data_IF_076452594707
#
_entry.id   IF_076452594707
#
_cell.length_a   1.000
_cell.length_b   1.000
_cell.length_c   1.000
_cell.angle_alpha   90.00
_cell.angle_beta   90.00
_cell.angle_gamma   90.00
#
_symmetry.space_group_name_H-M   'P 1'
#
loop_
_entity.id
_entity.type
_entity.pdbx_description
1 polymer ?
#
# COMPACT_ATOMS: atom_id res chain seq x y z
N UNK A 1 30.16 -19.67 13.71
CA UNK A 1 30.11 -18.78 14.71
C UNK A 1 30.19 -17.12 14.46
N UNK A 2 29.28 -16.61 13.93
CA UNK A 2 29.27 -15.01 13.88
C UNK A 2 28.62 -14.56 14.71
N UNK A 3 28.97 -13.89 15.72
CA UNK A 3 27.87 -12.93 17.00
C UNK A 3 27.16 -12.21 16.17
N UNK A 4 26.19 -11.71 16.16
CA UNK A 4 25.42 -10.23 16.05
C UNK A 4 24.68 -10.65 17.33
N UNK A 5 25.20 -9.66 17.97
CA UNK A 5 24.79 -8.93 19.24
C UNK A 5 25.20 -6.94 18.97
N UNK A 6 24.22 -6.57 18.77
CA UNK A 6 24.21 -5.10 18.80
C UNK A 6 22.51 -4.79 20.00
N UNK A 7 22.81 -4.60 21.12
CA UNK A 7 21.93 -4.23 22.53
C UNK A 7 21.63 -2.93 21.93
N UNK A 8 19.96 -2.70 22.81
CA UNK A 8 19.31 -1.64 23.23
C UNK A 8 18.76 -0.59 22.55
N UNK A 9 17.65 -0.55 22.58
CA UNK A 9 16.51 -0.07 23.51
C UNK A 9 16.85 1.37 22.75
N UNK A 10 15.63 1.83 21.88
CA UNK A 10 15.57 3.45 21.35
C UNK A 10 14.46 3.35 20.39
N UNK A 11 13.47 4.37 21.20
CA UNK A 11 12.42 4.52 19.88
C UNK A 11 12.73 5.26 18.62
N UNK A 12 13.48 4.13 17.56
CA UNK A 12 14.02 5.05 15.75
C UNK A 12 13.23 4.50 15.69
N UNK A 13 12.24 5.38 15.38
CA UNK A 13 11.33 5.53 13.87
C UNK A 13 12.43 6.27 13.00
N UNK A 14 12.77 5.48 12.09
CA UNK A 14 13.86 5.71 10.83
C UNK A 14 13.38 7.46 10.12
N UNK A 15 14.49 8.54 10.59
CA UNK A 15 14.21 9.52 10.22
C UNK A 15 13.56 9.68 8.87
N UNK A 16 12.56 9.18 7.86
CA UNK A 16 12.32 9.20 6.52
C UNK A 16 10.71 9.28 6.87
N UNK A 17 10.39 9.75 5.31
CA UNK A 17 8.72 10.28 5.37
C UNK A 17 8.65 8.46 4.92
N UNK A 18 7.78 7.64 5.33
CA UNK A 18 7.76 6.35 4.69
C UNK A 18 7.01 6.67 3.33
N UNK A 19 7.62 5.80 2.30
CA UNK A 19 6.57 5.80 1.27
C UNK A 19 5.21 5.15 0.98
N UNK A 20 4.79 4.50 1.97
CA UNK A 20 3.70 3.87 2.14
C UNK A 20 3.32 3.72 3.55
N UNK A 21 2.06 4.40 4.03
CA UNK A 21 1.51 3.98 5.79
C UNK A 21 -0.18 4.21 5.41
N UNK A 22 -0.39 3.39 6.14
CA UNK A 22 -1.71 3.28 6.82
C UNK A 22 -1.99 4.60 7.68
N UNK A 23 -3.17 5.87 7.99
CA UNK A 23 -3.79 6.35 8.46
C UNK A 23 -5.30 5.92 9.03
N UNK A 24 -5.63 6.40 10.42
CA UNK A 24 -7.07 6.24 10.34
C UNK A 24 -7.74 7.97 11.05
N UNK A 25 -7.80 8.71 10.39
CA UNK A 25 -8.17 9.93 10.74
C UNK A 25 -9.84 9.39 10.85
N UNK A 26 -10.50 10.61 11.89
CA UNK A 26 -12.00 10.52 11.98
C UNK A 26 -13.37 10.06 10.60
N UNK A 27 -12.86 10.30 9.53
CA UNK A 27 -13.51 10.22 8.30
C UNK A 27 -13.38 8.86 7.73
N UNK A 28 -12.41 7.91 8.68
CA UNK A 28 -11.88 6.60 8.42
C UNK A 28 -11.12 6.36 7.74
N UNK A 29 -10.15 5.37 7.67
CA UNK A 29 -8.70 4.91 7.34
C UNK A 29 -8.53 5.31 5.67
N UNK A 30 -7.23 5.96 5.54
CA UNK A 30 -6.39 5.68 4.46
C UNK A 30 -5.45 5.66 4.35
N UNK A 31 -5.17 5.62 2.85
CA UNK A 31 -3.62 4.60 2.54
C UNK A 31 -2.95 6.20 2.02
N UNK A 32 -1.90 6.64 2.40
CA UNK A 32 -0.48 7.81 2.28
C UNK A 32 0.17 7.16 1.32
N UNK A 33 0.34 7.88 0.30
CA UNK A 33 2.08 7.56 -0.52
C UNK A 33 2.40 8.80 -0.64
N UNK A 34 4.30 8.24 -0.55
CA UNK A 34 4.78 9.54 -0.99
C UNK A 34 4.54 9.51 -2.60
N UNK A 35 4.79 10.65 -3.20
CA UNK A 35 4.64 10.87 -4.63
C UNK A 35 5.96 10.87 -5.41
N UNK A 36 5.95 9.63 -5.70
CA UNK A 36 7.67 9.51 -6.29
C UNK A 36 8.44 10.06 -7.70
N UNK A 37 7.33 10.66 -8.32
CA UNK A 37 7.52 11.56 -9.93
C UNK A 37 7.88 12.88 -9.01
N UNK A 38 7.70 13.19 -7.90
CA UNK A 38 8.08 14.74 -7.65
C UNK A 38 9.43 14.48 -7.13
N UNK A 39 9.90 13.56 -6.77
CA UNK A 39 11.50 13.21 -6.15
C UNK A 39 12.51 13.74 -7.32
N UNK A 40 13.42 14.44 -6.48
CA UNK A 40 13.92 14.54 -5.66
C UNK A 40 13.59 16.11 -5.24
N UNK A 41 13.06 16.55 -5.72
CA UNK A 41 12.51 18.09 -5.90
C UNK A 41 11.85 18.53 -4.68
N UNK A 42 10.84 17.49 -4.30
CA UNK A 42 9.78 17.60 -3.08
C UNK A 42 9.84 16.76 -2.92
N UNK A 43 8.73 16.87 -1.28
CA UNK A 43 8.16 15.42 -0.69
C UNK A 43 6.63 15.71 -0.71
N UNK A 44 6.06 15.49 -1.56
CA UNK A 44 4.57 15.58 -1.65
C UNK A 44 4.28 14.23 -1.20
N UNK A 45 2.65 13.92 -0.43
CA UNK A 45 1.90 12.92 0.09
C UNK A 45 0.65 13.11 -0.88
N UNK A 46 0.39 12.05 -1.20
CA UNK A 46 -0.78 11.65 -1.92
C UNK A 46 -1.71 10.32 -0.35
N UNK A 47 -3.01 11.10 -0.70
CA UNK A 47 -4.11 10.12 0.02
C UNK A 47 -5.13 9.60 -1.02
N UNK A 48 -5.15 8.30 -0.84
CA UNK A 48 -6.01 7.73 -1.36
C UNK A 48 -6.94 7.10 -0.20
N UNK A 49 -8.09 7.30 -0.64
CA UNK A 49 -9.39 7.00 0.15
C UNK A 49 -9.95 5.98 -0.35
N UNK A 50 -9.80 5.36 -1.48
CA UNK A 50 -10.47 4.40 -2.11
C UNK A 50 -9.56 3.50 -3.17
N UNK A 51 -9.84 2.52 -3.98
CA UNK A 51 -8.93 2.23 -5.07
C UNK A 51 -8.87 2.89 -6.37
N UNK A 52 -9.83 3.46 -6.79
CA UNK A 52 -9.75 4.42 -7.90
C UNK A 52 -8.64 5.15 -7.69
N UNK A 53 -8.56 6.02 -6.66
CA UNK A 53 -7.24 7.11 -5.97
C UNK A 53 -6.00 6.27 -6.41
N UNK A 54 -5.78 4.90 -5.56
CA UNK A 54 -4.68 3.88 -5.43
C UNK A 54 -4.08 3.27 -7.29
N UNK A 55 -5.39 3.44 -7.76
CA UNK A 55 -5.46 2.92 -9.45
C UNK A 55 -4.30 3.96 -9.92
N UNK A 56 -4.82 5.40 -9.56
CA UNK A 56 -4.35 6.30 -10.42
C UNK A 56 -3.05 6.82 -9.98
N UNK A 57 -2.69 6.40 -8.74
CA UNK A 57 -1.77 6.81 -8.20
C UNK A 57 -0.14 5.41 -8.77
N UNK A 58 -0.67 4.47 -9.10
CA UNK A 58 0.03 3.23 -9.40
C UNK A 58 0.01 3.34 -11.30
N UNK A 59 -0.50 4.19 -11.69
CA UNK A 59 -0.43 4.04 -13.22
C UNK A 59 0.14 5.42 -13.60
N UNK A 60 0.07 6.37 -13.07
CA UNK A 60 0.71 7.69 -13.04
C UNK A 60 2.71 7.35 -12.43
N UNK A 61 2.67 6.16 -11.76
CA UNK A 61 4.07 6.01 -11.46
C UNK A 61 4.33 6.70 -10.15
N UNK A 62 3.15 7.70 -9.31
CA UNK A 62 3.59 7.94 -7.74
C UNK A 62 3.86 6.78 -7.11
N UNK A 63 3.38 5.77 -7.16
CA UNK A 63 3.52 4.49 -6.56
C UNK A 63 4.56 3.74 -7.17
N UNK A 64 5.50 2.90 -6.90
CA UNK A 64 6.22 2.41 -8.19
C UNK A 64 7.35 1.42 -7.57
N UNK A 65 8.05 0.72 -8.13
CA UNK A 65 9.17 -0.40 -7.44
C UNK A 65 8.20 -2.28 -7.28
N UNK A 66 8.64 -2.76 -7.53
CA UNK A 66 8.07 -4.35 -7.43
C UNK A 66 7.68 -4.75 -6.08
N UNK A 67 8.70 -4.34 -4.93
CA UNK A 67 8.26 -4.53 -3.54
C UNK A 67 6.78 -4.33 -3.01
N UNK A 68 6.91 -2.64 -3.62
CA UNK A 68 6.14 -1.65 -3.13
C UNK A 68 4.89 -1.64 -3.56
N UNK A 69 4.94 -1.91 -4.97
CA UNK A 69 3.37 -2.37 -5.74
C UNK A 69 2.80 -3.41 -5.33
N UNK A 70 3.54 -4.74 -4.87
CA UNK A 70 3.02 -5.71 -3.86
C UNK A 70 1.82 -5.12 -2.45
N UNK A 71 3.25 -4.52 -2.02
CA UNK A 71 2.47 -3.52 -0.60
C UNK A 71 1.04 -2.91 -1.00
N UNK A 72 0.96 -1.65 -1.47
CA UNK A 72 0.32 -1.01 -2.25
C UNK A 72 -1.18 -2.10 -2.43
N UNK A 73 -1.27 -3.08 -3.13
CA UNK A 73 -2.10 -3.67 -3.47
C UNK A 73 -2.59 -4.59 -2.62
N UNK A 74 -1.94 -4.83 -1.38
CA UNK A 74 -2.14 -5.46 -0.55
C UNK A 74 -3.46 -4.40 0.46
N UNK A 75 -2.52 -3.27 0.38
CA UNK A 75 -3.25 -2.19 1.54
C UNK A 75 -4.65 -2.01 0.32
N UNK A 76 -4.55 -1.37 -0.85
CA UNK A 76 -5.71 -1.48 -1.54
C UNK A 76 -6.94 -2.52 -1.02
N UNK A 77 -6.78 -3.48 -1.01
CA UNK A 77 -7.53 -4.80 -0.57
C UNK A 77 -8.02 -4.22 0.73
N UNK A 78 -7.40 -3.69 1.74
CA UNK A 78 -7.58 -3.80 3.14
C UNK A 78 -8.14 -2.53 3.13
N UNK A 79 -8.06 -1.43 2.40
CA UNK A 79 -8.62 -0.43 2.48
C UNK A 79 -10.28 -0.59 1.95
N UNK A 80 -10.27 -1.16 1.04
CA UNK A 80 -11.65 -1.35 0.43
C UNK A 80 -12.49 -1.77 1.19
N UNK A 81 -12.32 -3.20 1.85
CA UNK A 81 -12.82 -3.71 3.33
C UNK A 81 -13.01 -2.88 4.24
N UNK A 82 -11.79 -2.00 4.98
CA UNK A 82 -12.61 -1.61 5.99
C UNK A 82 -13.23 -0.48 5.50
N UNK A 83 -13.35 0.40 4.63
CA UNK A 83 -14.25 1.53 4.14
C UNK A 83 -15.55 0.21 3.80
N UNK A 84 -15.75 -0.56 3.57
CA UNK A 84 -17.04 -0.97 3.05
C UNK A 84 -17.42 -1.18 1.50
N UNK A 85 -16.36 -1.12 0.63
CA UNK A 85 -15.76 -0.71 -0.44
C UNK A 85 -16.65 -2.21 -1.11
N UNK A 86 -17.08 -2.78 -2.19
CA UNK A 86 -16.57 -4.00 -2.64
C UNK A 86 -15.53 -4.35 -3.35
N UNK A 87 -14.99 -5.65 -2.75
CA UNK A 87 -13.50 -6.08 -2.57
C UNK A 87 -13.29 -6.54 -3.47
N UNK A 88 -13.88 -7.53 -4.34
CA UNK A 88 -13.86 -8.10 -5.17
C UNK A 88 -13.45 -7.25 -6.73
N UNK A 89 -14.61 -6.08 -6.50
CA UNK A 89 -14.22 -5.46 -7.87
C UNK A 89 -12.77 -4.60 -7.50
N UNK A 90 -12.73 -3.93 -6.40
CA UNK A 90 -11.61 -3.16 -5.94
C UNK A 90 -9.91 -3.67 -6.03
N UNK A 91 -9.89 -5.28 -5.88
CA UNK A 91 -9.32 -6.05 -5.85
C UNK A 91 -8.78 -6.72 -7.33
N UNK A 92 -9.67 -6.22 -8.43
CA UNK A 92 -9.60 -6.31 -9.62
C UNK A 92 -8.95 -5.57 -10.37
N UNK A 93 -9.91 -4.38 -10.45
CA UNK A 93 -8.76 -3.11 -11.02
C UNK A 93 -8.00 -2.50 -10.40
N UNK A 94 -7.08 -3.17 -8.94
CA UNK A 94 -6.06 -3.01 -8.78
C UNK A 94 -5.05 -3.56 -9.43
N UNK A 95 -5.13 -5.00 -9.44
CA UNK A 95 -4.60 -5.76 -10.74
C UNK A 95 -4.28 -4.81 -12.01
N UNK A 96 -5.60 -4.63 -12.45
CA UNK A 96 -5.68 -4.15 -13.95
C UNK A 96 -4.98 -2.69 -14.29
N UNK A 97 -4.48 -2.43 -13.29
CA UNK A 97 -3.77 -0.63 -13.29
C UNK A 97 -2.43 -1.16 -13.96
N UNK A 98 -1.63 -1.96 -13.96
CA UNK A 98 -0.23 -2.40 -14.42
C UNK A 98 -0.30 -3.90 -14.82
N UNK A 99 -1.12 -4.56 -15.93
CA UNK A 99 -0.96 -5.77 -15.82
C UNK A 99 0.58 -6.91 -15.81
N UNK A 100 1.44 -6.19 -16.03
CA UNK A 100 2.82 -7.05 -16.17
C UNK A 100 3.42 -6.55 -14.89
N UNK A 101 2.82 -5.87 -13.87
CA UNK A 101 3.55 -5.98 -12.22
C UNK A 101 3.10 -6.84 -11.43
N UNK A 102 3.94 -8.06 -11.71
CA UNK A 102 3.25 -9.56 -10.73
C UNK A 102 3.43 -9.33 -9.10
N UNK A 103 4.29 -8.44 -8.80
CA UNK A 103 4.28 -8.10 -7.29
C UNK A 103 2.92 -7.58 -6.98
N UNK A 104 1.91 -6.63 -7.43
CA UNK A 104 1.36 -5.93 -7.32
C UNK A 104 -0.27 -7.20 -7.70
N UNK A 105 0.21 -7.54 -8.47
CA UNK A 105 -1.31 -9.22 -8.02
C UNK A 105 -0.84 -10.28 -7.54
N UNK A 106 0.22 -10.45 -6.71
CA UNK A 106 0.60 -11.14 -5.95
C UNK A 106 -0.08 -10.48 -4.01
N UNK A 107 0.26 -9.21 -4.31
CA UNK A 107 -0.16 -8.27 -2.95
C UNK A 107 -1.84 -8.31 -2.98
N UNK A 108 -2.67 -7.81 -3.94
CA UNK A 108 -3.81 -8.08 -3.94
C UNK A 108 -4.83 -9.47 -3.62
N UNK A 109 -3.91 -10.49 -4.23
CA UNK A 109 -4.46 -11.96 -4.44
C UNK A 109 -4.04 -12.28 -2.78
N UNK A 110 -3.02 -12.19 -2.37
CA UNK A 110 -2.99 -12.43 -0.53
C UNK A 110 -3.62 -11.61 0.23
N UNK A 111 -3.94 -10.34 0.41
CA UNK A 111 -4.89 -9.46 0.50
C UNK A 111 -6.35 -10.26 0.62
N UNK A 112 -6.58 -10.43 -0.64
CA UNK A 112 -8.27 -10.96 -0.88
C UNK A 112 -8.48 -12.29 -0.27
N UNK A 113 -7.38 -13.18 -0.54
CA UNK A 113 -7.38 -14.39 -0.27
C UNK A 113 -8.03 -14.31 1.92
N UNK A 114 -7.36 -13.17 2.53
CA UNK A 114 -7.33 -13.12 3.94
C UNK A 114 -8.78 -13.36 4.47
N UNK A 115 -9.07 -12.06 3.52
CA UNK A 115 -10.73 -11.43 3.53
C UNK A 115 -11.51 -12.28 3.37
N UNK A 116 -11.43 -13.17 2.44
CA UNK A 116 -12.10 -14.15 1.65
C UNK A 116 -12.30 -15.00 3.40
N UNK A 117 -11.16 -15.40 3.61
CA UNK A 117 -11.11 -16.94 4.80
C UNK A 117 -11.38 -15.85 6.15
N UNK A 118 -11.98 -14.60 6.26
CA UNK A 118 -12.43 -14.06 7.54
C UNK A 118 -14.04 -14.00 7.14
N UNK A 119 -14.28 -14.22 6.38
CA UNK A 119 -15.92 -14.33 6.13
C UNK A 119 -16.41 -15.65 5.83
N UNK A 120 -15.96 -16.56 5.83
CA UNK A 120 -16.59 -18.21 6.08
C UNK A 120 -16.85 -18.36 7.14
#
# INVERSE_FOLDING_TARGET
MADHQARSGGDERPSGIPAIRWEEPPEGPVLVLLDQTRLPAEEVELVCTDAPALVEAIRSLAVRGAPLLGIAGAYGVALAAARGFDVPEAARSIEEARPTAVNLSVGVRRARAAHEAELA
#
